data_IF_162996964145
#
_entry.id   IF_162996964145
#
_cell.length_a   1.000
_cell.length_b   1.000
_cell.length_c   1.000
_cell.angle_alpha   90.00
_cell.angle_beta   90.00
_cell.angle_gamma   90.00
#
_symmetry.space_group_name_H-M   'P 1'
#
loop_
_entity.id
_entity.type
_entity.pdbx_description
1 polymer ?
#
# COMPACT_ATOMS: atom_id res chain seq x y z
N UNK A 1 -16.08 8.50 13.40
CA UNK A 1 -15.19 7.54 13.81
C UNK A 1 -15.55 6.09 13.50
N UNK A 2 -14.08 5.77 12.78
CA UNK A 2 -14.12 4.09 12.26
C UNK A 2 -15.01 2.82 12.89
N UNK A 3 -15.19 2.09 12.27
CA UNK A 3 -15.65 0.96 13.14
C UNK A 3 -14.59 0.27 13.16
N UNK A 4 -14.56 -0.43 14.69
CA UNK A 4 -13.21 -0.95 15.16
C UNK A 4 -14.15 -2.80 15.38
N UNK A 5 -13.31 -3.65 15.26
CA UNK A 5 -13.24 -5.12 15.02
C UNK A 5 -12.10 -5.92 15.37
N UNK A 6 -12.36 -6.95 16.20
CA UNK A 6 -11.06 -8.41 16.55
C UNK A 6 -11.45 -8.87 15.64
N UNK A 7 -9.88 -9.27 15.24
CA UNK A 7 -10.04 -10.48 13.96
C UNK A 7 -8.92 -11.17 13.88
N UNK A 8 -8.85 -12.39 13.13
CA UNK A 8 -7.80 -13.31 12.79
C UNK A 8 -6.87 -13.36 11.61
N UNK A 9 -5.60 -13.09 12.01
CA UNK A 9 -4.91 -13.51 10.73
C UNK A 9 -4.70 -15.11 11.03
N UNK A 10 -4.29 -15.27 9.92
CA UNK A 10 -3.47 -16.66 9.21
C UNK A 10 -2.43 -16.45 8.54
N UNK A 11 -1.44 -17.14 8.83
CA UNK A 11 0.23 -17.52 7.91
C UNK A 11 -0.55 -18.57 7.33
N UNK A 12 0.52 -18.58 6.36
CA UNK A 12 0.85 -19.84 5.28
C UNK A 12 2.18 -19.48 4.62
N UNK A 13 2.36 -20.71 4.60
CA UNK A 13 4.79 -20.78 4.67
C UNK A 13 4.59 -20.10 3.23
N UNK A 14 3.94 -20.32 1.90
CA UNK A 14 4.01 -20.15 0.65
C UNK A 14 3.30 -19.39 0.01
N UNK A 15 2.31 -18.56 0.20
CA UNK A 15 1.49 -17.19 -0.04
C UNK A 15 0.87 -16.44 0.51
N UNK A 16 1.91 -16.35 1.57
CA UNK A 16 2.05 -14.85 2.65
C UNK A 16 0.92 -14.90 3.77
N UNK A 17 -0.12 -14.11 3.92
CA UNK A 17 -1.03 -14.19 5.57
C UNK A 17 -2.41 -13.35 4.70
N UNK A 18 -3.24 -14.25 5.86
CA UNK A 18 -4.84 -13.22 5.23
C UNK A 18 -5.10 -12.99 6.64
N UNK A 19 -5.27 -11.67 6.72
CA UNK A 19 -6.16 -10.89 7.18
C UNK A 19 -7.49 -11.00 7.18
N UNK A 20 -8.51 -11.70 8.11
CA UNK A 20 -10.08 -11.59 7.77
C UNK A 20 -10.25 -10.36 8.37
N UNK A 21 -11.58 -9.14 7.67
CA UNK A 21 -11.93 -8.35 7.72
C UNK A 21 -13.55 -8.57 8.07
N UNK A 22 -14.13 -8.66 9.27
CA UNK A 22 -15.47 -8.12 9.62
C UNK A 22 -16.21 -7.72 8.47
N UNK A 23 -17.37 -8.21 8.26
CA UNK A 23 -18.55 -7.39 7.13
C UNK A 23 -18.55 -6.10 8.12
N UNK A 24 -19.17 -5.87 9.36
CA UNK A 24 -19.41 -4.98 9.99
C UNK A 24 -17.84 -3.77 9.53
N UNK A 25 -16.72 -3.81 9.34
CA UNK A 25 -16.08 -3.36 9.31
C UNK A 25 -15.87 -2.61 7.89
N UNK A 26 -16.10 -3.79 6.65
CA UNK A 26 -16.26 -3.30 5.64
C UNK A 26 -17.97 -2.28 5.08
N UNK A 27 -19.09 -2.46 5.89
CA UNK A 27 -19.91 -1.48 5.67
C UNK A 27 -20.01 -0.35 6.40
N UNK A 28 -18.50 -0.08 6.62
CA UNK A 28 -18.43 1.35 7.25
C UNK A 28 -18.37 2.23 5.74
N UNK A 29 -18.70 3.48 6.16
CA UNK A 29 -18.94 4.22 5.03
C UNK A 29 -17.50 4.92 4.72
N UNK A 30 -16.74 4.78 5.38
CA UNK A 30 -15.31 4.81 5.56
C UNK A 30 -14.26 4.20 4.70
N UNK A 31 -15.23 2.91 4.30
CA UNK A 31 -14.19 1.96 3.80
C UNK A 31 -13.91 1.91 2.65
N UNK A 32 -12.16 2.64 2.24
CA UNK A 32 -12.00 2.67 0.62
C UNK A 32 -11.20 1.88 -0.05
N UNK A 33 -11.48 0.66 0.10
CA UNK A 33 -11.33 -0.71 -1.04
C UNK A 33 -12.60 -1.85 -1.48
N UNK A 34 -12.00 -1.92 -2.68
CA UNK A 34 -13.36 -2.94 -3.31
C UNK A 34 -12.49 -3.97 -3.61
N UNK A 35 -13.27 -5.20 -4.08
CA UNK A 35 -12.97 -6.51 -4.28
C UNK A 35 -11.89 -6.22 -5.42
N UNK A 36 -10.91 -6.98 -5.94
CA UNK A 36 -10.09 -7.08 -6.87
C UNK A 36 -8.63 -5.66 -6.57
N UNK A 37 -8.62 -4.64 -5.39
CA UNK A 37 -8.10 -3.41 -5.81
C UNK A 37 -6.93 -3.92 -4.79
N UNK A 38 -5.50 -3.33 -5.97
CA UNK A 38 -4.14 -2.91 -5.32
C UNK A 38 -4.06 -2.31 -3.84
N UNK A 39 -3.41 -3.10 -2.90
CA UNK A 39 -3.67 -2.20 -1.74
C UNK A 39 -2.05 -2.64 -1.50
N UNK A 40 -1.53 -1.47 -0.85
CA UNK A 40 -0.15 -0.78 -0.27
C UNK A 40 -0.54 -1.11 1.13
N UNK A 41 0.71 -2.25 2.02
CA UNK A 41 0.67 -2.39 3.32
C UNK A 41 1.94 -1.80 4.08
N UNK A 42 2.11 -0.93 4.75
CA UNK A 42 3.23 -0.16 5.72
C UNK A 42 2.88 -0.63 7.30
N UNK A 43 3.72 -1.54 7.25
CA UNK A 43 3.81 -1.68 8.80
C UNK A 43 4.71 -0.68 9.54
N UNK A 44 4.20 -0.17 10.65
CA UNK A 44 4.50 0.89 11.50
C UNK A 44 4.86 0.29 12.86
N UNK A 45 5.49 0.71 14.20
CA UNK A 45 4.75 0.47 15.23
C UNK A 45 4.34 0.65 15.83
N UNK A 46 2.79 0.66 16.84
CA UNK A 46 2.55 -0.62 16.43
C UNK A 46 1.26 -0.78 15.86
N UNK A 47 1.62 -0.87 14.37
CA UNK A 47 0.65 -0.84 13.54
C UNK A 47 0.40 -1.47 12.09
N UNK A 48 -0.24 -1.48 11.28
CA UNK A 48 -0.61 -1.89 9.72
C UNK A 48 -1.18 -0.69 9.22
N UNK A 49 -0.68 0.05 8.62
CA UNK A 49 -1.48 0.96 7.48
C UNK A 49 -1.91 -0.17 6.32
N UNK A 50 -3.41 0.44 5.84
CA UNK A 50 -3.48 0.25 4.19
C UNK A 50 -3.43 1.44 3.71
N UNK A 51 -3.16 1.51 2.50
CA UNK A 51 -3.75 2.40 1.53
C UNK A 51 -3.33 2.08 -0.05
N UNK A 52 -3.99 3.05 -0.93
CA UNK A 52 -4.06 2.64 -1.92
C UNK A 52 -2.47 2.99 -2.69
N UNK A 53 -2.26 2.41 -3.11
CA UNK A 53 -0.66 2.30 -3.82
C UNK A 53 -0.55 3.76 -5.30
N UNK A 54 0.26 4.62 -4.50
CA UNK A 54 0.29 5.41 -5.75
C UNK A 54 1.00 5.00 -7.12
N UNK A 55 0.31 5.22 -8.27
CA UNK A 55 1.27 4.78 -9.43
C UNK A 55 2.47 4.74 -9.63
N UNK A 56 3.34 5.96 -9.47
CA UNK A 56 4.33 6.10 -9.15
C UNK A 56 5.64 4.42 -8.09
N UNK A 57 4.56 4.26 -7.17
CA UNK A 57 5.36 3.36 -6.26
C UNK A 57 5.18 2.19 -6.73
N UNK A 58 4.41 1.83 -8.15
CA UNK A 58 4.66 0.23 -9.14
C UNK A 58 5.15 0.20 -10.26
N UNK A 59 6.38 1.46 -10.25
CA UNK A 59 7.28 1.54 -11.62
C UNK A 59 8.23 1.12 -10.99
N UNK A 60 9.09 0.58 -11.49
CA UNK A 60 10.88 0.05 -12.22
C UNK A 60 11.29 1.57 -12.51
N UNK A 61 11.59 2.68 -11.60
CA UNK A 61 12.84 3.82 -12.15
C UNK A 61 13.84 3.21 -12.65
N UNK A 62 14.71 2.49 -12.19
CA UNK A 62 15.68 1.92 -12.93
C UNK A 62 15.77 2.00 -14.44
N UNK A 63 14.75 1.47 -14.72
CA UNK A 63 14.51 1.23 -16.41
C UNK A 63 13.79 2.04 -17.21
N UNK A 64 13.71 3.11 -15.95
CA UNK A 64 12.94 4.33 -16.71
C UNK A 64 13.38 5.30 -16.64
N UNK A 65 14.63 5.63 -16.89
CA UNK A 65 15.47 6.79 -16.48
C UNK A 65 15.18 8.47 -16.88
N UNK A 66 14.76 8.11 -18.43
CA UNK A 66 14.53 9.56 -19.33
C UNK A 66 12.65 10.03 -18.62
N UNK A 67 12.12 9.21 -18.15
CA UNK A 67 10.40 9.47 -17.85
C UNK A 67 11.06 10.00 -16.61
N UNK A 68 11.33 9.35 -15.14
CA UNK A 68 12.03 10.24 -14.34
C UNK A 68 12.02 11.41 -14.17
N UNK A 69 12.98 12.06 -15.54
CA UNK A 69 13.75 13.01 -15.78
C UNK A 69 12.51 13.91 -15.39
N UNK A 70 11.13 13.55 -16.82
CA UNK A 70 10.23 14.33 -17.12
C UNK A 70 9.33 14.78 -15.58
N UNK A 71 9.71 13.80 -14.66
CA UNK A 71 8.58 13.95 -14.01
C UNK A 71 8.37 15.39 -12.87
N UNK A 72 7.48 15.96 -12.13
CA UNK A 72 7.22 17.20 -11.80
C UNK A 72 8.64 16.72 -10.26
N UNK A 73 9.39 17.88 -10.21
CA UNK A 73 10.18 17.71 -8.65
C UNK A 73 9.64 16.77 -7.26
N UNK A 74 8.08 17.18 -7.47
CA UNK A 74 7.62 16.71 -5.46
C UNK A 74 7.79 15.41 -6.24
N UNK A 75 7.20 14.66 -7.21
CA UNK A 75 7.08 13.21 -7.57
C UNK A 75 8.74 12.71 -7.17
N UNK A 76 9.40 13.49 -8.24
CA UNK A 76 10.84 12.82 -8.04
C UNK A 76 11.45 13.03 -6.18
N UNK A 77 11.22 13.93 -5.75
CA UNK A 77 11.33 13.88 -4.23
C UNK A 77 11.06 12.54 -3.51
N UNK A 78 9.56 12.34 -3.57
CA UNK A 78 9.09 11.33 -3.26
C UNK A 78 9.73 9.79 -3.46
N UNK A 79 9.71 9.74 -4.92
CA UNK A 79 10.14 8.54 -5.22
C UNK A 79 11.67 8.07 -4.66
N UNK A 80 12.56 9.32 -4.31
CA UNK A 80 14.23 9.28 -3.47
C UNK A 80 14.21 8.99 -2.35
N UNK A 81 13.05 9.58 -1.36
CA UNK A 81 13.04 9.82 0.03
C UNK A 81 12.14 8.38 0.29
N UNK A 82 11.87 7.34 -1.02
CA UNK A 82 11.32 5.94 -0.61
C UNK A 82 12.89 5.14 -0.95
N UNK A 83 13.72 5.51 -1.72
CA UNK A 83 14.73 4.48 -1.95
C UNK A 83 13.93 3.59 -3.29
N UNK A 84 13.31 3.86 -3.91
CA UNK A 84 12.46 3.27 -5.09
C UNK A 84 14.05 3.43 -6.30
N UNK A 85 14.71 4.20 -6.35
CA UNK A 85 15.92 4.06 -7.13
C UNK A 85 16.84 3.53 -6.35
N UNK A 86 17.63 2.42 -7.35
CA UNK A 86 19.26 2.25 -6.87
C UNK A 86 20.24 3.40 -6.83
N UNK A 87 21.10 3.59 -5.54
CA UNK A 87 22.24 4.25 -5.98
C UNK A 87 23.41 3.77 -6.61
#
# INVERSE_FOLDING_TARGET
MGKVAVSKIKYFKKSGARLYIPQSVLDDPNWRFSDGDLVKIEVGNPSISLSKPEWWEMLDWNEMAETYKLLPEEIREKIRSRGLLKS
#
